data_IF_752084074368
#
_entry.id   IF_752084074368
#
_cell.length_a   1.000
_cell.length_b   1.000
_cell.length_c   1.000
_cell.angle_alpha   90.00
_cell.angle_beta   90.00
_cell.angle_gamma   90.00
#
_symmetry.space_group_name_H-M   'P 1'
#
loop_
_entity.id
_entity.type
_entity.pdbx_description
1 polymer ?
#
# COMPACT_ATOMS: atom_id res chain seq x y z
N UNK A 1 -12.63 -3.35 -10.03
CA UNK A 1 -12.90 -3.42 -8.26
C UNK A 1 -12.78 -4.86 -8.10
N UNK A 2 -12.17 -4.81 -6.72
CA UNK A 2 -11.68 -5.68 -5.87
C UNK A 2 -12.36 -5.64 -4.77
N UNK A 3 -13.04 -7.25 -4.41
CA UNK A 3 -13.73 -7.62 -3.40
C UNK A 3 -12.49 -7.70 -2.48
N UNK A 4 -12.65 -6.89 -1.05
CA UNK A 4 -11.92 -6.97 0.14
C UNK A 4 -12.65 -6.81 1.39
N UNK A 5 -12.60 -7.71 2.07
CA UNK A 5 -13.45 -7.35 3.72
C UNK A 5 -14.72 -6.93 2.87
N UNK A 6 -15.37 -7.62 2.49
CA UNK A 6 -17.00 -7.85 2.06
C UNK A 6 -17.03 -6.44 1.08
N UNK A 7 -16.35 -5.63 1.05
CA UNK A 7 -16.63 -4.47 0.25
C UNK A 7 -16.07 -4.80 -1.25
N UNK A 8 -17.10 -3.53 -1.71
CA UNK A 8 -16.27 -3.32 -3.39
C UNK A 8 -15.18 -2.24 -3.03
N UNK A 9 -14.23 -2.74 -3.84
CA UNK A 9 -13.23 -1.21 -3.95
C UNK A 9 -12.69 -1.40 -4.98
N UNK A 10 -12.73 0.09 -4.97
CA UNK A 10 -11.75 0.38 -6.48
C UNK A 10 -10.78 0.74 -6.23
N UNK A 11 -10.25 2.04 -6.89
CA UNK A 11 -9.17 2.73 -7.32
C UNK A 11 -8.89 3.99 -6.15
N UNK A 12 -10.21 4.15 -6.42
CA UNK A 12 -10.40 5.74 -5.32
C UNK A 12 -9.95 5.39 -3.81
N UNK A 13 -10.30 4.32 -3.29
CA UNK A 13 -9.88 3.49 -1.88
C UNK A 13 -8.45 3.76 -1.62
N UNK A 14 -7.99 3.04 -2.73
CA UNK A 14 -6.13 3.06 -2.82
C UNK A 14 -6.08 4.12 -3.03
N UNK A 15 -6.32 5.07 -3.72
CA UNK A 15 -6.14 6.64 -3.44
C UNK A 15 -5.65 7.37 -2.58
N UNK A 16 -6.99 7.08 -1.48
CA UNK A 16 -7.55 7.24 -0.14
C UNK A 16 -6.52 7.37 0.72
N UNK A 17 -5.92 5.99 0.73
CA UNK A 17 -5.10 5.37 1.61
C UNK A 17 -3.82 5.45 1.28
N UNK A 18 -3.30 5.02 0.04
CA UNK A 18 -2.03 5.47 -0.31
C UNK A 18 -1.78 7.55 0.41
N UNK A 19 -2.56 8.25 0.01
CA UNK A 19 -2.28 9.59 0.01
C UNK A 19 -2.35 10.02 2.14
N UNK A 20 -3.13 8.83 2.82
CA UNK A 20 -3.14 9.39 4.15
C UNK A 20 -1.76 8.96 4.13
N UNK A 21 -0.62 7.37 4.10
CA UNK A 21 0.27 6.66 4.10
C UNK A 21 1.31 8.10 3.98
N UNK A 22 1.28 8.42 2.81
CA UNK A 22 2.44 9.82 2.26
C UNK A 22 2.18 10.76 3.26
N UNK A 23 0.84 11.41 3.06
CA UNK A 23 1.21 12.67 4.46
C UNK A 23 1.51 12.39 5.87
N UNK A 24 1.67 11.28 6.47
CA UNK A 24 2.00 11.54 7.64
C UNK A 24 3.04 10.47 7.72
N UNK A 25 3.85 10.12 6.37
CA UNK A 25 5.43 10.17 6.52
C UNK A 25 5.97 11.99 6.58
N UNK A 26 5.62 12.11 5.35
CA UNK A 26 6.14 13.62 4.79
C UNK A 26 5.78 14.34 6.41
N UNK A 27 4.66 14.62 6.61
CA UNK A 27 4.35 15.69 8.39
C UNK A 27 5.11 15.12 9.52
N UNK A 28 5.58 13.42 9.53
CA UNK A 28 6.57 13.06 10.64
C UNK A 28 5.14 12.76 11.60
N UNK A 29 3.56 12.50 11.18
CA UNK A 29 2.76 11.92 12.13
C UNK A 29 3.28 11.37 13.48
N UNK A 30 2.84 12.02 14.32
CA UNK A 30 2.93 10.26 15.58
C UNK A 30 1.63 10.47 15.39
N UNK A 31 1.54 8.80 16.16
CA UNK A 31 0.06 7.61 15.74
C UNK A 31 -0.42 8.11 17.42
N UNK A 32 -1.41 8.31 17.84
CA UNK A 32 -1.83 8.23 19.03
C UNK A 32 -1.30 7.28 20.11
N UNK A 33 -0.30 7.51 21.01
CA UNK A 33 0.31 6.86 22.22
C UNK A 33 1.09 5.98 21.48
N UNK A 34 1.83 6.14 20.08
CA UNK A 34 2.83 5.50 19.10
C UNK A 34 3.76 6.05 18.67
N UNK A 35 4.54 5.40 17.52
CA UNK A 35 5.88 5.93 16.76
C UNK A 35 5.06 7.28 16.19
N UNK A 36 6.57 7.31 15.33
CA UNK A 36 6.47 8.73 14.28
C UNK A 36 5.86 7.77 13.35
N UNK A 37 5.26 8.02 12.37
CA UNK A 37 5.22 6.98 11.05
C UNK A 37 6.31 8.15 10.01
N UNK A 38 7.29 7.49 9.93
CA UNK A 38 8.19 7.01 9.39
C UNK A 38 8.85 5.94 8.08
N UNK A 39 9.59 5.93 7.12
CA UNK A 39 9.14 5.16 5.88
C UNK A 39 10.01 3.80 6.35
N UNK A 40 10.57 3.36 7.74
CA UNK A 40 10.67 2.42 8.13
C UNK A 40 9.84 1.95 8.49
N UNK A 41 8.91 2.99 9.36
CA UNK A 41 7.55 2.24 9.94
C UNK A 41 6.57 1.70 9.36
N UNK A 42 6.66 2.57 7.65
CA UNK A 42 5.84 2.09 6.63
C UNK A 42 6.10 0.36 6.12
N UNK A 43 7.20 0.79 5.79
CA UNK A 43 8.10 -0.92 5.35
C UNK A 43 7.80 -1.46 6.38
N UNK A 44 8.06 -1.79 7.76
CA UNK A 44 7.45 -2.72 8.50
C UNK A 44 6.18 -3.13 8.42
N UNK A 45 4.95 -2.14 8.30
CA UNK A 45 3.84 -2.03 8.38
C UNK A 45 3.47 -3.09 7.35
N UNK A 46 4.29 -2.63 5.76
CA UNK A 46 3.80 -3.54 4.82
C UNK A 46 4.12 -5.22 5.00
N UNK A 47 5.57 -5.36 5.59
CA UNK A 47 5.85 -6.86 5.71
C UNK A 47 4.83 -7.40 6.54
N UNK A 48 4.52 -6.90 7.58
CA UNK A 48 3.68 -7.56 8.05
C UNK A 48 1.35 -7.87 8.16
N UNK A 49 1.69 -6.79 6.99
CA UNK A 49 0.49 -6.79 6.18
C UNK A 49 0.48 -8.28 5.22
N UNK A 50 1.66 -8.30 4.29
CA UNK A 50 1.85 -9.19 3.43
C UNK A 50 1.97 -10.46 3.92
N UNK A 51 2.88 -10.64 5.09
CA UNK A 51 2.61 -11.61 5.85
C UNK A 51 0.98 -12.25 6.08
N UNK A 52 -0.08 -11.48 7.17
CA UNK A 52 -1.20 -11.67 6.96
C UNK A 52 -2.27 -11.90 5.87
N UNK A 53 -1.75 -11.16 4.52
CA UNK A 53 -2.65 -11.59 3.56
C UNK A 53 -2.28 -12.98 2.85
N UNK A 54 -0.79 -13.50 3.04
CA UNK A 54 -0.20 -14.27 2.71
C UNK A 54 -1.10 -15.74 3.71
N UNK A 55 -1.48 -15.59 4.94
CA UNK A 55 -1.35 -16.59 5.63
C UNK A 55 -3.08 -17.10 5.44
N UNK A 56 -3.67 -15.73 4.73
CA UNK A 56 -5.43 -15.28 4.55
C UNK A 56 -5.24 -16.34 3.25
N UNK A 57 -5.10 -15.81 2.30
CA UNK A 57 -5.36 -16.50 1.15
C UNK A 57 -4.76 -18.19 0.31
N UNK A 58 -3.77 -18.38 1.36
CA UNK A 58 -2.61 -19.77 1.21
C UNK A 58 -1.83 -19.06 0.36
N UNK A 59 -0.66 -20.16 0.54
CA UNK A 59 0.58 -19.89 0.08
C UNK A 59 0.66 -20.01 -1.52
N UNK A 60 0.11 -20.50 -2.15
CA UNK A 60 -0.18 -21.09 -3.92
C UNK A 60 -0.43 -19.44 -4.30
N UNK A 61 -1.98 -19.55 -3.74
CA UNK A 61 -2.66 -18.08 -4.32
C UNK A 61 -1.83 -16.87 -3.94
N UNK A 62 -1.03 -17.12 -3.11
CA UNK A 62 0.35 -15.78 -2.99
C UNK A 62 0.86 -15.27 -4.36
N UNK A 63 1.86 -16.63 -3.86
CA UNK A 63 3.00 -17.06 -5.12
C UNK A 63 2.22 -16.88 -6.73
N UNK A 64 1.01 -16.98 -7.03
CA UNK A 64 0.25 -16.82 -8.12
C UNK A 64 0.00 -15.24 -8.30
N UNK A 65 -0.12 -14.43 -7.20
CA UNK A 65 -0.63 -12.93 -7.57
C UNK A 65 0.14 -12.07 -7.68
N UNK A 66 0.44 -10.68 -7.80
CA UNK A 66 1.08 -9.89 -7.98
C UNK A 66 1.85 -9.33 -6.64
N UNK A 67 1.75 -9.58 -5.74
CA UNK A 67 2.23 -9.18 -4.49
C UNK A 67 3.47 -8.01 -4.61
N UNK A 68 4.40 -8.99 -4.78
CA UNK A 68 5.91 -8.04 -5.23
C UNK A 68 5.62 -6.62 -5.77
N UNK A 69 4.96 -7.02 -7.00
CA UNK A 69 4.21 -5.55 -7.89
C UNK A 69 3.66 -4.70 -7.27
N UNK A 70 2.69 -5.22 -6.67
CA UNK A 70 1.52 -4.15 -5.69
C UNK A 70 2.12 -3.63 -4.45
N UNK A 71 3.38 -4.50 -4.15
CA UNK A 71 4.21 -3.27 -3.11
C UNK A 71 5.12 -2.47 -3.74
N UNK A 72 5.66 -2.92 -4.51
CA UNK A 72 6.73 -1.68 -5.00
C UNK A 72 6.06 -0.99 -5.64
N UNK A 73 4.43 -0.90 -6.34
CA UNK A 73 3.81 0.54 -6.79
C UNK A 73 3.42 1.24 -5.41
N UNK A 74 2.93 0.28 -4.13
CA UNK A 74 2.74 1.31 -3.41
C UNK A 74 3.81 2.18 -2.81
N UNK A 75 5.01 1.43 -2.09
CA UNK A 75 6.05 2.12 -2.00
C UNK A 75 6.12 3.37 -2.86
N UNK A 76 6.34 3.36 -4.17
CA UNK A 76 6.56 4.56 -4.81
C UNK A 76 5.58 5.59 -5.29
N UNK A 77 4.19 4.84 -4.72
CA UNK A 77 3.03 6.17 -4.18
C UNK A 77 3.35 6.64 -3.45
N UNK A 78 3.15 6.13 -1.95
CA UNK A 78 3.02 6.41 -0.72
C UNK A 78 4.75 7.11 0.21
N UNK A 79 5.46 6.40 -0.29
CA UNK A 79 6.54 6.77 0.31
C UNK A 79 7.91 7.44 -0.45
N UNK A 80 7.47 8.01 -1.26
CA UNK A 80 8.34 9.29 -2.15
C UNK A 80 7.91 10.89 -1.67
N UNK A 81 9.61 11.43 -2.30
CA UNK A 81 9.45 12.57 -1.93
C UNK A 81 8.10 13.50 -2.25
N UNK A 82 8.33 13.20 -3.10
CA UNK A 82 7.18 14.05 -4.42
C UNK A 82 5.52 13.10 -4.41
N UNK A 83 4.47 13.66 -4.08
CA UNK A 83 3.25 13.18 -4.00
C UNK A 83 3.01 12.87 -5.82
N UNK A 84 2.91 11.62 -6.22
CA UNK A 84 1.96 11.72 -7.21
C UNK A 84 0.65 11.34 -7.23
N UNK A 85 0.46 12.50 -8.26
CA UNK A 85 -1.07 12.78 -8.76
C UNK A 85 -2.14 11.86 -8.57
N UNK A 86 -1.99 10.42 -9.38
CA UNK A 86 -2.61 8.93 -9.70
C UNK A 86 -1.73 8.03 -9.46
N UNK A 87 -2.21 7.31 -8.50
CA UNK A 87 -1.62 5.90 -8.63
C UNK A 87 -1.79 5.05 -9.95
N UNK A 88 -2.40 5.51 -10.63
CA UNK A 88 -2.70 5.00 -11.70
C UNK A 88 -1.92 5.33 -12.89
N UNK A 89 -1.07 5.97 -13.09
CA UNK A 89 -0.26 6.98 -14.14
C UNK A 89 0.78 6.03 -13.56
N UNK A 90 2.02 5.12 -12.72
CA UNK A 90 2.86 4.44 -12.51
C UNK A 90 2.50 3.17 -12.33
N UNK A 91 0.89 2.72 -12.26
CA UNK A 91 0.41 1.50 -12.62
C UNK A 91 0.03 1.25 -13.71
N UNK A 92 -0.28 2.02 -14.42
CA UNK A 92 -0.32 1.95 -16.07
C UNK A 92 0.61 1.24 -16.49
N UNK A 93 2.07 1.73 -16.13
CA UNK A 93 3.36 0.92 -17.25
C UNK A 93 3.78 -0.52 -16.69
N UNK A 94 2.95 -1.02 -15.90
CA UNK A 94 3.08 -2.24 -15.39
C UNK A 94 1.98 -3.08 -16.01
N UNK A 95 0.84 -3.02 -16.86
CA UNK A 95 -0.26 -3.27 -17.61
C UNK A 95 0.50 -4.01 -18.86
N UNK A 96 0.46 -4.49 -19.35
CA UNK A 96 0.73 -5.51 -20.80
C UNK A 96 -0.56 -4.55 -21.73
#
# INVERSE_FOLDING_TARGET
>A
AAAISNLMEDSATAEIARSQVWQWVHHGVRLNEGPIVNRAFVEQAIDQELGKIRLSIGEDAFARGKFQDARDLLEQVALSDDFVEFLTLPAYERID
#
